data_IF_172991212881
#
_entry.id   IF_172991212881
#
_cell.length_a   1.000
_cell.length_b   1.000
_cell.length_c   1.000
_cell.angle_alpha   90.00
_cell.angle_beta   90.00
_cell.angle_gamma   90.00
#
_symmetry.space_group_name_H-M   'P 1'
#
loop_
_entity.id
_entity.type
_entity.pdbx_description
1 polymer ?
#
# COMPACT_ATOMS: atom_id res chain seq x y z
N UNK A 1 -14.06 1.89 -5.10
CA UNK A 1 -12.38 2.17 -4.93
C UNK A 1 -11.57 1.90 -6.58
N UNK A 2 -10.95 2.83 -6.92
CA UNK A 2 -10.36 2.84 -8.43
C UNK A 2 -10.21 1.46 -8.96
N UNK A 3 -9.61 0.33 -8.40
CA UNK A 3 -9.43 -1.09 -8.78
C UNK A 3 -9.35 -2.26 -7.49
N UNK A 4 -9.32 -1.84 -6.36
CA UNK A 4 -9.56 -2.92 -5.09
C UNK A 4 -8.28 -2.97 -4.39
N UNK A 5 -7.17 -3.19 -5.74
CA UNK A 5 -5.77 -3.89 -5.34
C UNK A 5 -4.49 -2.83 -4.50
N UNK A 6 -5.31 -1.32 -4.10
CA UNK A 6 -4.40 -0.19 -3.69
C UNK A 6 -4.25 -0.28 -2.02
N UNK A 7 -5.31 -1.04 -1.33
CA UNK A 7 -5.55 -1.36 -0.42
C UNK A 7 -5.08 -2.34 0.68
N UNK A 8 -4.00 -2.27 1.08
CA UNK A 8 -3.41 -3.20 2.07
C UNK A 8 -4.27 -4.22 3.33
N UNK A 9 -5.58 -3.16 3.87
CA UNK A 9 -6.64 -3.92 4.47
C UNK A 9 -7.30 -5.21 3.81
N UNK A 10 -7.42 -5.29 2.42
CA UNK A 10 -7.66 -6.05 1.52
C UNK A 10 -6.89 -6.90 0.75
N UNK A 11 -5.18 -6.52 1.45
CA UNK A 11 -4.30 -7.58 0.09
C UNK A 11 -3.96 -6.83 -0.56
N UNK A 12 -4.24 -5.84 -0.91
CA UNK A 12 -3.46 -5.13 -1.99
C UNK A 12 -2.31 -4.42 -1.66
N UNK A 13 -1.28 -3.72 -2.78
CA UNK A 13 -0.34 -3.04 -3.03
C UNK A 13 -0.37 -1.86 -2.19
N UNK A 14 0.43 -1.46 -0.93
CA UNK A 14 0.11 -0.52 -0.28
C UNK A 14 1.36 0.51 -1.24
N UNK A 15 0.63 1.77 -1.01
CA UNK A 15 1.54 2.82 -1.75
C UNK A 15 2.85 2.95 -1.33
N UNK A 16 3.25 2.55 -0.45
CA UNK A 16 5.13 2.85 -0.18
C UNK A 16 5.69 1.53 -1.10
N UNK A 17 4.83 0.30 -1.03
CA UNK A 17 5.66 -0.59 -1.95
C UNK A 17 5.71 -0.26 -3.16
N UNK A 18 4.33 -0.14 -3.67
CA UNK A 18 4.23 0.67 -5.36
C UNK A 18 5.48 1.62 -5.64
N UNK A 19 5.44 2.62 -4.55
CA UNK A 19 7.11 3.62 -4.28
C UNK A 19 8.26 2.97 -4.43
N UNK A 20 8.48 1.62 -3.91
CA UNK A 20 9.84 1.08 -4.07
C UNK A 20 9.65 0.34 -5.20
N UNK A 21 8.69 -0.27 -5.53
CA UNK A 21 8.57 -1.19 -7.30
C UNK A 21 9.37 0.03 -8.48
N UNK A 22 8.98 0.78 -8.22
CA UNK A 22 8.99 2.17 -9.31
C UNK A 22 10.54 2.80 -8.76
N UNK A 23 11.07 2.64 -7.54
CA UNK A 23 12.11 3.11 -7.35
C UNK A 23 13.49 2.24 -7.84
N UNK A 24 13.08 0.78 -7.65
CA UNK A 24 13.91 -0.31 -8.05
C UNK A 24 13.96 -0.54 -9.01
N UNK A 25 12.98 0.23 -10.27
CA UNK A 25 13.43 -0.66 -11.48
C UNK A 25 13.90 0.89 -12.23
N UNK A 26 13.81 1.87 -11.69
CA UNK A 26 14.42 3.47 -12.01
C UNK A 26 16.22 3.28 -11.98
N UNK A 27 16.33 2.89 -10.25
CA UNK A 27 17.74 2.33 -10.06
C UNK A 27 18.67 1.31 -11.09
N UNK A 28 17.74 0.06 -11.69
CA UNK A 28 18.16 -0.90 -12.15
C UNK A 28 17.82 -0.20 -13.96
N UNK A 29 17.07 0.91 -14.41
CA UNK A 29 17.23 1.12 -16.26
C UNK A 29 17.81 2.26 -16.47
N UNK A 30 17.87 3.74 -15.10
CA UNK A 30 17.93 4.75 -15.85
C UNK A 30 19.42 5.35 -14.92
N UNK A 31 20.83 5.35 -15.93
CA UNK A 31 21.64 5.50 -15.36
C UNK A 31 21.97 7.33 -14.62
N UNK A 32 22.89 6.92 -13.65
CA UNK A 32 23.15 8.56 -13.07
C UNK A 32 22.97 9.44 -13.82
N UNK A 33 22.23 10.47 -13.21
CA UNK A 33 22.48 11.71 -14.43
C UNK A 33 21.82 11.81 -15.71
N UNK A 34 21.16 10.76 -16.21
CA UNK A 34 19.92 10.85 -17.57
C UNK A 34 18.90 10.94 -16.92
N UNK A 35 17.88 11.98 -17.58
CA UNK A 35 16.56 12.10 -17.91
C UNK A 35 16.00 10.88 -18.59
N UNK A 36 15.09 10.06 -17.59
CA UNK A 36 13.80 9.28 -18.03
C UNK A 36 13.06 9.01 -18.84
N UNK A 37 13.14 8.21 -19.41
CA UNK A 37 11.78 8.30 -20.97
C UNK A 37 10.30 8.01 -20.00
N UNK A 38 9.50 8.37 -19.63
CA UNK A 38 8.54 7.81 -18.71
C UNK A 38 7.65 7.31 -19.26
N UNK A 39 7.17 7.24 -20.91
CA UNK A 39 6.95 5.70 -21.86
C UNK A 39 7.52 4.64 -21.60
N UNK A 40 8.26 4.52 -21.66
CA UNK A 40 9.43 3.47 -21.71
C UNK A 40 9.48 3.00 -20.23
N UNK A 41 9.72 3.87 -19.47
CA UNK A 41 9.70 3.46 -17.99
C UNK A 41 8.14 2.65 -17.16
N UNK A 42 7.30 3.42 -18.11
CA UNK A 42 5.66 2.56 -17.71
C UNK A 42 5.40 1.79 -18.14
N UNK A 43 5.99 1.34 -19.58
CA UNK A 43 5.53 0.10 -20.18
C UNK A 43 6.71 -0.92 -19.57
N UNK A 44 7.89 -0.90 -19.57
CA UNK A 44 9.17 -1.21 -18.66
C UNK A 44 8.68 -2.13 -17.11
N UNK A 45 7.67 -1.10 -16.22
CA UNK A 45 7.26 -1.63 -15.06
C UNK A 45 6.28 -2.55 -15.10
N UNK A 46 5.46 -2.70 -16.22
CA UNK A 46 3.81 -3.17 -16.63
C UNK A 46 4.54 -4.79 -17.12
N UNK A 47 5.62 -4.65 -17.79
CA UNK A 47 6.30 -5.83 -18.58
C UNK A 47 7.41 -6.54 -17.27
N UNK A 48 8.02 -6.28 -16.80
CA UNK A 48 9.36 -6.43 -15.88
C UNK A 48 8.33 -6.98 -14.59
N UNK A 49 7.70 -6.38 -13.89
CA UNK A 49 6.58 -7.30 -12.82
C UNK A 49 5.27 -8.06 -13.21
N UNK A 50 5.29 -8.12 -14.44
CA UNK A 50 3.67 -8.81 -15.21
C UNK A 50 4.65 -10.13 -15.49
N UNK A 51 5.54 -10.11 -15.87
CA UNK A 51 6.53 -10.95 -16.82
C UNK A 51 7.62 -12.06 -16.39
N UNK A 52 8.76 -10.51 -15.82
CA UNK A 52 10.14 -11.03 -15.80
C UNK A 52 10.26 -11.55 -14.31
N UNK A 53 9.84 -10.47 -13.18
CA UNK A 53 10.46 -10.87 -11.79
C UNK A 53 9.59 -12.40 -11.21
N UNK A 54 10.83 -12.78 -10.56
CA UNK A 54 10.90 -13.80 -9.79
C UNK A 54 9.98 -13.38 -8.25
N UNK A 55 8.88 -13.32 -8.22
CA UNK A 55 8.77 -12.82 -6.72
C UNK A 55 8.35 -14.14 -5.69
N UNK A 56 8.58 -15.25 -6.11
CA UNK A 56 9.12 -16.56 -5.06
C UNK A 56 10.50 -16.30 -4.88
N UNK A 57 11.39 -16.29 -5.70
CA UNK A 57 12.84 -16.54 -5.17
C UNK A 57 13.56 -14.87 -5.17
N UNK A 58 12.91 -13.67 -5.46
CA UNK A 58 13.94 -12.68 -5.67
C UNK A 58 12.97 -11.64 -4.73
N UNK A 59 14.35 -11.17 -3.81
CA UNK A 59 13.37 -9.69 -2.82
C UNK A 59 14.26 -8.83 -3.96
N UNK A 60 13.49 -7.40 -3.47
CA UNK A 60 14.18 -6.25 -3.91
C UNK A 60 14.88 -5.42 -2.38
N UNK A 61 16.02 -4.96 -2.99
CA UNK A 61 17.03 -4.33 -1.30
C UNK A 61 17.04 -2.88 -2.60
N UNK A 62 16.31 -1.62 -1.49
CA UNK A 62 16.90 -0.26 -2.44
C UNK A 62 18.69 -0.04 -2.18
N UNK A 63 18.58 -0.33 -1.39
CA UNK A 63 20.20 0.12 -0.79
C UNK A 63 20.77 -0.97 0.10
N UNK A 64 22.11 -1.03 -0.65
CA UNK A 64 22.58 -0.57 -1.83
C UNK A 64 21.40 -1.47 -2.88
N UNK A 65 21.20 -0.80 -4.10
CA UNK A 65 20.09 -1.00 -5.27
C UNK A 65 20.70 -2.74 -5.47
N UNK A 66 19.39 -3.26 -5.29
CA UNK A 66 19.78 -4.95 -5.65
C UNK A 66 18.76 -6.07 -5.98
N UNK A 67 18.94 -6.78 -6.77
CA UNK A 67 17.59 -7.63 -6.21
C UNK A 67 18.56 -9.27 -5.77
N UNK A 68 17.89 -9.59 -4.35
CA UNK A 68 18.64 -10.61 -3.81
C UNK A 68 17.69 -11.78 -3.93
N UNK A 69 18.31 -12.92 -3.83
CA UNK A 69 17.73 -14.15 -3.43
C UNK A 69 17.40 -14.32 -2.16
N UNK A 70 16.15 -14.87 -1.80
CA UNK A 70 15.49 -15.06 -0.76
C UNK A 70 15.88 -15.97 0.08
N UNK A 71 16.37 -17.09 -0.42
CA UNK A 71 17.12 -18.18 0.47
C UNK A 71 18.39 -17.38 0.84
N UNK A 72 19.22 -16.54 0.42
CA UNK A 72 20.51 -15.77 1.00
C UNK A 72 20.52 -14.69 1.58
N UNK A 73 19.35 -14.23 1.56
CA UNK A 73 19.10 -12.95 2.44
C UNK A 73 19.45 -12.96 3.66
N UNK A 74 20.00 -11.61 4.59
CA UNK A 74 20.60 -11.75 6.37
C UNK A 74 20.39 -10.36 6.64
N UNK A 75 20.09 -9.70 7.16
CA UNK A 75 19.46 -10.23 8.18
C UNK A 75 17.82 -10.92 8.53
N UNK A 76 17.19 -10.59 7.40
CA UNK A 76 16.02 -10.82 7.14
C UNK A 76 15.72 -12.54 6.00
N UNK A 77 15.68 -13.76 7.00
CA UNK A 77 15.21 -14.45 6.21
C UNK A 77 13.78 -14.95 5.84
N UNK A 78 13.51 -14.48 4.95
CA UNK A 78 12.34 -15.15 3.66
C UNK A 78 11.75 -16.59 3.78
N UNK A 79 12.41 -17.12 4.52
CA UNK A 79 12.65 -19.01 4.20
C UNK A 79 11.44 -19.20 5.69
N UNK A 80 11.04 -18.30 6.09
CA UNK A 80 9.50 -18.41 7.13
C UNK A 80 8.51 -18.02 6.44
N UNK A 81 8.73 -17.11 5.54
CA UNK A 81 7.76 -16.58 4.91
C UNK A 81 6.94 -17.19 4.12
N UNK A 82 5.41 -16.59 4.23
CA UNK A 82 4.35 -17.63 3.03
C UNK A 82 5.18 -17.77 1.33
N UNK A 83 4.59 -18.79 1.30
CA UNK A 83 5.45 -19.17 0.10
C UNK A 83 4.62 -18.19 -1.13
N UNK A 84 5.52 -17.58 -2.46
CA UNK A 84 4.76 -16.38 -3.36
C UNK A 84 4.43 -15.51 -3.10
N UNK A 85 4.89 -14.86 -2.13
CA UNK A 85 4.71 -13.22 -0.90
C UNK A 85 5.87 -12.47 -2.03
N UNK A 86 5.40 -11.24 -1.97
CA UNK A 86 6.40 -10.20 -2.61
C UNK A 86 7.26 -9.88 -1.22
N UNK A 87 8.24 -9.43 -2.34
CA UNK A 87 9.38 -9.59 -0.90
C UNK A 87 10.20 -7.92 -1.55
N UNK A 88 10.58 -6.80 -0.23
CA UNK A 88 10.85 -5.66 -0.55
C UNK A 88 11.50 -5.11 0.99
N UNK A 89 12.48 -5.46 0.83
CA UNK A 89 13.62 -4.88 2.37
C UNK A 89 13.24 -3.55 2.72
N UNK A 90 12.72 -3.17 3.97
CA UNK A 90 12.94 -1.64 3.83
C UNK A 90 14.09 -1.07 4.34
N UNK A 91 13.95 -0.52 3.45
CA UNK A 91 15.22 0.94 3.43
C UNK A 91 15.74 1.34 4.64
N UNK A 92 14.62 1.40 6.12
CA UNK A 92 14.87 1.88 7.06
C UNK A 92 15.36 1.12 8.59
N UNK A 93 14.66 -0.49 7.66
CA UNK A 93 14.83 -1.77 8.76
C UNK A 93 14.78 -2.85 8.18
N UNK A 94 16.23 -3.31 7.97
CA UNK A 94 16.27 -4.57 6.95
C UNK A 94 15.98 -5.93 7.14
N UNK A 95 15.56 -6.12 8.72
CA UNK A 95 14.76 -7.41 9.39
C UNK A 95 13.12 -7.02 8.78
N UNK A 96 12.75 -6.08 8.09
CA UNK A 96 11.31 -6.01 7.96
C UNK A 96 10.89 -6.31 6.01
N UNK A 97 9.98 -7.19 5.91
CA UNK A 97 9.40 -6.60 4.23
C UNK A 97 8.07 -5.93 4.62
N UNK A 98 8.20 -4.50 3.79
CA UNK A 98 7.52 -3.71 3.68
C UNK A 98 5.75 -4.07 3.01
N UNK A 99 6.11 -5.22 2.18
CA UNK A 99 4.87 -5.69 1.28
C UNK A 99 4.75 -6.95 1.93
N UNK A 100 4.88 -6.78 3.20
CA UNK A 100 4.19 -7.72 4.48
C UNK A 100 2.98 -8.22 4.18
N UNK A 101 2.09 -7.47 3.72
CA UNK A 101 0.35 -7.00 3.93
C UNK A 101 -0.09 -7.88 2.56
N UNK A 102 0.42 -7.85 1.70
CA UNK A 102 0.17 -7.97 0.15
C UNK A 102 0.09 -9.58 0.01
N UNK A 103 -1.26 -9.16 -0.01
CA UNK A 103 -1.96 -11.32 -0.49
C UNK A 103 -2.23 -11.45 -1.85
N UNK A 104 -2.87 -10.36 -2.40
CA UNK A 104 -3.31 -10.16 -3.87
C UNK A 104 -2.06 -10.35 -4.44
N UNK A 105 -1.10 -10.63 -4.64
CA UNK A 105 0.38 -10.61 -5.50
C UNK A 105 0.16 -11.15 -6.73
N UNK A 106 0.01 -11.99 -6.91
CA UNK A 106 -0.17 -12.83 -8.15
C UNK A 106 -1.59 -12.41 -8.93
N UNK A 107 -2.83 -11.85 -8.37
CA UNK A 107 -3.75 -11.00 -8.93
C UNK A 107 -3.06 -9.57 -9.50
N UNK A 108 -2.51 -8.86 -8.46
CA UNK A 108 -1.76 -7.84 -8.57
C UNK A 108 -0.67 -7.82 -10.15
N UNK A 109 0.36 -8.64 -10.18
CA UNK A 109 1.22 -8.73 -11.43
C UNK A 109 0.33 -9.53 -12.60
N UNK A 110 -0.84 -10.17 -12.22
CA UNK A 110 -1.78 -10.72 -13.68
C UNK A 110 -2.31 -9.28 -14.12
N UNK A 111 -2.48 -8.50 -13.64
CA UNK A 111 -3.18 -7.23 -14.19
C UNK A 111 -1.87 -6.08 -14.62
N UNK A 112 -1.12 -6.36 -13.73
CA UNK A 112 0.68 -5.24 -14.82
C UNK A 112 0.69 -5.97 -16.30
N UNK A 113 0.32 -7.32 -16.00
CA UNK A 113 0.72 -7.97 -17.32
C UNK A 113 -0.20 -7.77 -18.13
N UNK A 114 -1.95 -7.60 -18.05
CA UNK A 114 -2.77 -7.26 -19.13
C UNK A 114 -2.53 -5.70 -19.36
N UNK A 115 -2.34 -5.35 -18.61
CA UNK A 115 -2.17 -3.63 -19.03
C UNK A 115 -0.92 -3.23 -19.60
N UNK A 116 0.15 -4.50 -19.57
CA UNK A 116 1.37 -4.10 -20.68
C UNK A 116 0.64 -4.76 -22.04
N UNK A 117 0.15 -5.48 -22.06
CA UNK A 117 -0.62 -5.88 -23.15
C UNK A 117 -1.53 -5.31 -24.30
N UNK A 118 -2.22 -4.54 -22.85
CA UNK A 118 -3.19 -3.57 -23.63
C UNK A 118 -2.90 -2.50 -24.18
N UNK A 119 -1.54 -1.60 -23.11
CA UNK A 119 -0.71 -0.63 -23.79
C UNK A 119 0.17 -0.88 -25.12
N UNK A 120 0.40 -1.69 -24.83
CA UNK A 120 0.96 -2.07 -26.31
C UNK A 120 0.92 -2.53 -27.32
N UNK A 121 -0.88 -3.38 -27.38
CA UNK A 121 -1.75 -3.26 -28.45
C UNK A 121 -2.23 -2.21 -28.85
N UNK A 122 -2.29 -1.20 -28.07
CA UNK A 122 -2.66 0.70 -28.48
C UNK A 122 -2.13 1.11 -29.10
N UNK A 123 -0.16 1.28 -28.76
CA UNK A 123 0.01 1.82 -29.34
C UNK A 123 0.65 1.39 -30.94
N UNK A 124 0.63 0.32 -30.95
CA UNK A 124 0.61 -0.68 -32.60
C UNK A 124 -0.23 -0.42 -33.30
N UNK A 125 -2.04 -0.22 -33.07
CA UNK A 125 -3.03 0.09 -33.27
C UNK A 125 -2.85 1.75 -33.81
N UNK A 126 -1.98 2.58 -32.92
CA UNK A 126 -1.94 4.10 -32.90
C UNK A 126 -0.50 4.30 -34.26
N UNK A 127 0.24 3.65 -34.46
CA UNK A 127 1.15 3.45 -35.51
C UNK A 127 0.65 2.72 -36.59
N UNK A 128 -0.28 2.18 -37.09
CA UNK A 128 -0.80 2.16 -38.06
C UNK A 128 -1.97 2.44 -38.74
N UNK A 129 -3.13 2.83 -37.84
CA UNK A 129 -3.99 4.13 -38.09
C UNK A 129 -3.86 5.47 -37.95
N UNK A 130 -2.60 5.70 -38.02
CA UNK A 130 -2.54 7.10 -37.70
C UNK A 130 -3.29 8.27 -35.99
N UNK A 131 -2.92 9.01 -36.51
CA UNK A 131 -3.82 9.89 -35.36
C UNK A 131 -5.10 9.92 -34.80
N UNK A 132 -5.24 9.11 -34.01
CA UNK A 132 -6.68 8.87 -33.07
C UNK A 132 -6.99 9.75 -32.05
N UNK A 133 -8.12 10.20 -31.56
CA UNK A 133 -8.24 10.96 -30.79
C UNK A 133 -8.46 10.49 -29.41
N UNK A 134 -8.24 9.16 -29.29
CA UNK A 134 -8.64 8.54 -27.97
C UNK A 134 -6.96 8.49 -27.50
N UNK A 135 -7.48 8.77 -25.86
CA UNK A 135 -6.07 8.22 -25.24
C UNK A 135 -5.29 7.44 -24.83
N UNK A 136 -4.02 6.93 -24.78
CA UNK A 136 -3.53 6.09 -24.63
C UNK A 136 -3.84 5.34 -23.46
N UNK A 137 -3.71 5.97 -22.31
CA UNK A 137 -3.97 5.52 -21.28
C UNK A 137 -5.54 5.47 -20.40
N UNK A 138 -6.29 5.35 -21.58
CA UNK A 138 -7.59 5.71 -21.48
C UNK A 138 -7.78 3.67 -21.01
N UNK A 139 -8.00 2.93 -21.00
CA UNK A 139 -7.73 1.49 -20.86
C UNK A 139 -7.41 1.15 -19.17
N UNK A 140 -6.04 2.03 -19.22
CA UNK A 140 -5.49 1.66 -17.85
C UNK A 140 -5.82 2.81 -16.67
N UNK A 141 -6.73 4.13 -16.91
CA UNK A 141 -6.60 4.83 -16.33
C UNK A 141 -8.56 4.77 -15.69
N UNK A 142 -9.16 3.63 -16.53
CA UNK A 142 -10.55 3.48 -16.28
C UNK A 142 -10.63 2.83 -15.35
N UNK A 143 -11.53 3.35 -14.12
CA UNK A 143 -12.02 2.69 -13.12
C UNK A 143 -13.54 3.34 -12.39
N UNK A 144 -14.00 2.70 -11.61
CA UNK A 144 -15.45 2.99 -11.22
C UNK A 144 -15.63 4.25 -10.32
N UNK A 145 -15.53 5.51 -10.81
CA UNK A 145 -15.48 6.72 -10.12
C UNK A 145 -17.08 7.15 -9.71
N UNK A 146 -17.78 6.51 -9.56
CA UNK A 146 -19.03 6.52 -9.79
C UNK A 146 -19.17 6.90 -8.26
N UNK A 147 -18.77 6.49 -7.49
CA UNK A 147 -18.68 6.71 -5.61
C UNK A 147 -18.00 8.01 -5.79
N UNK A 148 -16.77 8.21 -6.34
CA UNK A 148 -16.59 9.71 -5.83
C UNK A 148 -17.25 10.91 -6.32
N UNK A 149 -18.23 10.75 -7.42
CA UNK A 149 -18.98 11.61 -8.09
C UNK A 149 -20.05 11.68 -7.38
N UNK A 150 -21.07 10.40 -6.83
CA UNK A 150 -22.02 10.71 -5.95
C UNK A 150 -21.15 11.31 -4.76
N UNK A 151 -20.24 10.94 -3.71
CA UNK A 151 -20.11 12.16 -2.53
C UNK A 151 -19.34 13.34 -2.97
N UNK A 152 -18.69 13.57 -3.97
CA UNK A 152 -18.67 14.95 -4.53
C UNK A 152 -19.96 15.91 -4.87
N UNK A 153 -20.75 15.31 -5.33
CA UNK A 153 -22.30 15.83 -5.58
C UNK A 153 -23.07 15.97 -3.92
N UNK A 154 -22.76 15.26 -3.32
CA UNK A 154 -23.32 15.27 -1.87
C UNK A 154 -22.37 16.28 -1.10
N UNK A 155 -21.10 16.33 -0.98
CA UNK A 155 -20.57 17.63 -0.89
C UNK A 155 -20.91 18.80 -1.22
N UNK A 156 -20.93 18.78 -2.27
CA UNK A 156 -21.60 20.23 -3.26
C UNK A 156 -22.54 20.77 -3.56
N UNK A 157 -23.64 19.39 -2.63
CA UNK A 157 -24.93 20.06 -2.03
C UNK A 157 -25.08 20.66 -0.80
N UNK A 158 -24.27 20.09 0.12
CA UNK A 158 -24.05 20.00 1.52
C UNK A 158 -23.40 21.96 1.40
N UNK A 159 -22.42 21.98 0.70
CA UNK A 159 -21.95 23.09 0.84
C UNK A 159 -22.64 24.09 0.03
N UNK A 160 -23.56 24.58 -1.24
CA UNK A 160 -24.54 25.07 -1.43
C UNK A 160 -25.78 25.50 -1.16
N UNK A 161 -26.29 24.08 -0.01
CA UNK A 161 -27.04 24.76 1.00
C UNK A 161 -26.88 25.35 1.87
N UNK A 162 -25.61 25.33 2.52
CA UNK A 162 -25.08 25.94 3.46
C UNK A 162 -25.04 27.83 3.08
N UNK A 163 -24.59 27.84 1.80
CA UNK A 163 -24.25 29.25 1.15
C UNK A 163 -25.90 30.24 1.41
N UNK A 164 -27.01 28.99 0.95
CA UNK A 164 -28.08 30.01 0.91
C UNK A 164 -28.67 30.00 1.83
N UNK A 165 -28.58 28.93 3.36
CA UNK A 165 -29.01 29.79 4.29
C UNK A 165 -28.07 30.75 4.84
N UNK A 166 -26.80 30.80 4.96
CA UNK A 166 -25.71 32.13 5.54
C UNK A 166 -25.79 32.73 4.79
N UNK A 167 -26.73 33.20 3.95
CA UNK A 167 -26.06 34.60 3.18
C UNK A 167 -24.89 34.94 3.05
N UNK A 168 -23.70 34.00 2.50
CA UNK A 168 -22.25 34.32 2.83
C UNK A 168 -22.46 34.38 1.25
N UNK A 169 -21.32 35.54 1.10
CA UNK A 169 -20.96 35.78 -0.62
C UNK A 169 -20.38 34.62 -1.03
N UNK A 170 -20.77 34.06 -2.15
CA UNK A 170 -19.73 33.17 -3.00
C UNK A 170 -18.11 33.30 -2.54
N UNK A 171 -17.76 32.50 -2.44
CA UNK A 171 -15.84 33.09 -2.71
C UNK A 171 -15.79 33.24 -4.45
N UNK A 172 -15.19 33.99 -4.43
CA UNK A 172 -14.52 34.01 -6.03
C UNK A 172 -14.29 33.23 -7.21
N UNK A 173 -15.36 32.48 -7.83
CA UNK A 173 -14.89 31.47 -8.78
C UNK A 173 -13.76 31.72 -9.30
N UNK A 174 -12.63 30.71 -8.90
CA UNK A 174 -11.24 30.55 -9.26
C UNK A 174 -11.63 30.15 -10.56
N UNK A 175 -11.86 30.85 -11.69
CA UNK A 175 -12.14 30.72 -13.13
C UNK A 175 -10.27 30.32 -12.80
N UNK A 176 -10.16 28.62 -13.42
CA UNK A 176 -8.78 28.31 -14.13
C UNK A 176 -8.23 28.73 -15.53
N UNK A 177 -8.59 30.17 -15.50
CA UNK A 177 -7.81 30.86 -16.42
C UNK A 177 -6.09 30.23 -15.94
N UNK A 178 -5.53 29.81 -17.22
CA UNK A 178 -4.25 29.15 -16.75
C UNK A 178 -3.42 30.66 -16.68
N UNK A 179 -2.64 30.79 -15.84
CA UNK A 179 -1.90 31.89 -15.44
C UNK A 179 -1.47 32.69 -16.73
N UNK A 180 -1.20 33.85 -17.35
CA UNK A 180 -1.23 34.78 -17.97
C UNK A 180 0.53 35.23 -17.34
N UNK A 181 1.20 34.98 -17.81
CA UNK A 181 2.96 35.65 -17.64
C UNK A 181 3.45 35.86 -16.23
N UNK A 182 3.79 34.42 -15.29
CA UNK A 182 4.63 35.20 -14.48
C UNK A 182 5.87 34.52 -14.97
N UNK A 183 6.88 35.52 -14.89
CA UNK A 183 8.00 35.52 -15.71
C UNK A 183 8.88 34.47 -14.48
N UNK A 184 9.43 33.18 -15.30
CA UNK A 184 10.53 32.36 -14.55
C UNK A 184 11.71 33.46 -14.11
N UNK A 185 12.25 33.27 -12.58
CA UNK A 185 13.01 34.10 -12.13
C UNK A 185 14.32 33.69 -12.57
N UNK A 186 15.04 34.19 -13.17
CA UNK A 186 16.59 34.05 -13.80
C UNK A 186 17.56 33.93 -13.06
N UNK A 187 17.80 32.51 -12.95
CA UNK A 187 18.99 31.40 -11.71
C UNK A 187 19.70 32.17 -12.28
N UNK A 188 20.64 33.25 -11.98
CA UNK A 188 21.96 33.60 -12.06
C UNK A 188 22.73 33.70 -10.62
N UNK A 189 23.87 32.56 -10.89
CA UNK A 189 24.56 32.37 -10.68
C UNK A 189 25.57 32.72 -9.29
N UNK A 190 25.53 32.72 -8.18
CA UNK A 190 26.46 33.09 -7.39
C UNK A 190 26.39 32.93 -6.27
N UNK A 191 27.70 32.17 -5.86
CA UNK A 191 27.74 30.98 -4.51
C UNK A 191 27.81 31.27 -3.42
N UNK A 192 27.79 30.30 -2.33
CA UNK A 192 28.93 30.33 -1.72
C UNK A 192 28.21 29.36 -0.03
N UNK A 193 29.49 27.98 0.49
CA UNK A 193 29.48 27.88 1.63
C UNK A 193 28.51 26.55 2.19
N UNK A 194 29.06 25.42 2.10
CA UNK A 194 28.55 24.48 3.10
C UNK A 194 29.50 24.86 4.61
N UNK A 195 28.29 24.51 5.52
CA UNK A 195 28.98 24.49 6.89
C UNK A 195 29.25 23.04 7.24
N UNK A 196 30.25 22.71 7.85
CA UNK A 196 31.35 21.82 8.45
C UNK A 196 30.33 21.15 9.61
N UNK A 197 30.42 19.75 10.03
CA UNK A 197 29.57 18.94 10.97
C UNK A 197 31.01 18.21 11.68
N UNK A 198 31.23 19.14 13.08
CA UNK A 198 31.11 18.57 14.24
C UNK A 198 30.66 18.16 15.31
N UNK A 199 30.38 17.09 15.93
CA UNK A 199 29.79 17.17 17.07
C UNK A 199 30.83 17.20 18.02
N UNK A 200 30.00 17.00 19.36
CA UNK A 200 29.54 16.45 20.34
C UNK A 200 28.51 16.87 21.27
N UNK A 201 28.27 15.86 21.74
CA UNK A 201 27.51 15.61 23.00
C UNK A 201 26.43 16.16 23.97
N UNK A 202 25.30 16.08 23.98
CA UNK A 202 24.73 15.29 25.57
C UNK A 202 24.12 16.60 26.41
N UNK A 203 22.48 16.35 26.15
CA UNK A 203 21.99 16.73 27.38
C UNK A 203 20.24 15.96 27.36
N UNK A 204 19.90 15.34 28.19
CA UNK A 204 18.37 15.10 28.65
C UNK A 204 17.53 15.91 29.71
N UNK A 205 16.53 16.42 29.10
CA UNK A 205 15.63 16.81 29.80
C UNK A 205 14.54 16.69 29.02
N UNK A 206 13.29 16.36 30.01
CA UNK A 206 11.86 15.91 30.25
C UNK A 206 10.63 17.27 29.43
N UNK A 207 9.69 16.44 28.74
CA UNK A 207 8.46 16.58 29.13
C UNK A 207 7.85 17.74 28.48
N UNK A 208 6.81 17.84 27.41
CA UNK A 208 6.03 18.87 27.13
C UNK A 208 5.10 19.22 26.12
N UNK A 209 4.18 18.39 25.52
CA UNK A 209 3.08 18.29 25.04
C UNK A 209 2.92 20.10 24.42
N UNK A 210 2.35 20.32 23.26
CA UNK A 210 0.82 19.83 22.89
C UNK A 210 0.88 19.13 21.13
N UNK A 211 0.27 17.95 21.12
CA UNK A 211 -0.52 18.34 19.57
C UNK A 211 -2.25 17.67 19.43
N UNK A 212 -2.96 18.26 18.73
CA UNK A 212 -4.28 18.06 19.07
C UNK A 212 -4.94 17.17 18.48
N UNK A 213 -6.24 15.93 19.00
CA UNK A 213 -7.26 15.39 18.64
C UNK A 213 -6.64 13.63 18.60
N UNK A 214 -6.78 13.04 19.26
CA UNK A 214 -6.64 10.96 18.89
C UNK A 214 -7.72 10.43 19.76
N UNK A 215 -8.43 9.90 19.34
CA UNK A 215 -9.23 8.71 20.36
C UNK A 215 -8.53 8.28 21.20
N UNK A 216 -9.13 7.90 22.38
CA UNK A 216 -8.42 7.89 23.34
C UNK A 216 -8.28 6.16 23.48
N UNK A 217 -6.72 5.91 23.23
CA UNK A 217 -5.58 4.69 23.24
C UNK A 217 -6.42 4.19 24.48
N UNK A 218 -6.96 2.40 23.62
CA UNK A 218 -7.28 1.75 25.11
C UNK A 218 -6.42 1.17 25.94
N UNK A 219 -6.93 0.94 27.13
CA UNK A 219 -5.38 0.30 28.55
C UNK A 219 -5.57 -0.88 27.72
N UNK A 220 -3.93 -0.97 28.29
CA UNK A 220 -3.49 -2.87 28.12
C UNK A 220 -4.42 -3.97 28.76
N UNK A 221 -5.45 -3.75 29.75
CA UNK A 221 -6.96 -4.26 30.11
C UNK A 221 -7.16 -4.43 29.45
N UNK A 222 -8.17 -3.45 28.49
CA UNK A 222 -9.10 -3.25 27.87
C UNK A 222 -8.72 -4.29 26.86
N UNK A 223 -7.06 -4.40 26.23
CA UNK A 223 -6.78 -4.53 24.98
C UNK A 223 -6.95 -6.31 24.73
N UNK A 224 -6.52 -6.41 26.07
CA UNK A 224 -6.15 -7.93 26.56
C UNK A 224 -7.84 -8.48 26.70
N UNK A 225 -8.72 -7.90 27.22
CA UNK A 225 -10.20 -8.27 27.21
C UNK A 225 -10.60 -8.22 25.97
N UNK A 226 -10.94 -7.59 25.04
CA UNK A 226 -11.20 -7.44 23.37
C UNK A 226 -10.51 -8.79 22.92
N UNK A 227 -9.39 -8.75 22.84
CA UNK A 227 -8.43 -10.30 22.23
C UNK A 227 -9.34 -11.41 22.93
N UNK A 228 -9.57 -11.57 24.14
CA UNK A 228 -10.51 -12.85 24.59
C UNK A 228 -11.83 -13.01 24.16
N UNK A 229 -12.52 -11.56 23.93
CA UNK A 229 -13.75 -11.69 23.49
C UNK A 229 -13.42 -12.35 21.94
N UNK A 230 -13.02 -11.45 21.48
CA UNK A 230 -12.58 -11.76 19.59
C UNK A 230 -12.23 -13.50 19.42
N UNK A 231 -11.75 -13.98 20.63
CA UNK A 231 -11.14 -15.42 20.35
C UNK A 231 -12.68 -16.30 20.73
N UNK A 232 -13.37 -15.93 21.92
CA UNK A 232 -14.60 -17.12 22.16
C UNK A 232 -15.28 -16.45 20.85
N UNK A 233 -15.69 -15.20 20.39
CA UNK A 233 -16.49 -15.46 19.47
C UNK A 233 -16.05 -16.02 17.99
N UNK A 234 -14.75 -15.91 17.48
CA UNK A 234 -14.43 -17.01 16.85
C UNK A 234 -14.11 -18.19 16.97
N UNK A 235 -14.46 -18.57 17.90
CA UNK A 235 -14.38 -20.64 18.59
C UNK A 235 -16.09 -20.53 18.32
N UNK A 236 -16.63 -20.11 18.55
CA UNK A 236 -18.44 -20.18 18.74
C UNK A 236 -18.49 -20.27 16.91
N UNK A 237 -18.05 -19.34 16.12
CA UNK A 237 -17.88 -19.63 14.78
C UNK A 237 -17.75 -20.54 14.02
N UNK A 238 -16.59 -20.70 14.37
CA UNK A 238 -15.89 -21.52 13.34
C UNK A 238 -16.05 -22.93 14.38
N UNK A 239 -16.41 -23.37 15.26
CA UNK A 239 -16.47 -24.79 15.76
C UNK A 239 -17.65 -25.10 16.14
N UNK A 240 -18.64 -25.48 16.27
CA UNK A 240 -19.83 -25.13 16.08
C UNK A 240 -20.37 -26.40 17.61
N UNK A 241 -18.95 -27.66 17.07
CA UNK A 241 -19.04 -28.54 18.06
C UNK A 241 -18.41 -28.34 19.47
N UNK A 242 -17.91 -27.20 19.91
CA UNK A 242 -17.94 -27.08 21.51
C UNK A 242 -18.09 -25.26 21.76
N UNK A 243 -19.01 -24.40 20.87
CA UNK A 243 -19.29 -23.49 21.11
C UNK A 243 -20.43 -22.99 22.17
N UNK A 244 -21.02 -24.58 22.57
CA UNK A 244 -21.63 -24.41 24.15
C UNK A 244 -20.61 -24.82 25.83
N UNK A 245 -19.18 -24.54 25.14
CA UNK A 245 -18.77 -24.78 26.26
C UNK A 245 -17.38 -23.56 25.95
N UNK A 246 -17.72 -22.86 25.35
CA UNK A 246 -16.79 -21.58 25.41
C UNK A 246 -17.49 -20.37 25.77
N UNK A 247 -17.11 -19.82 26.83
CA UNK A 247 -18.10 -18.53 27.35
C UNK A 247 -17.61 -16.97 27.17
N UNK A 248 -18.70 -16.09 27.13
CA UNK A 248 -18.35 -14.70 26.44
C UNK A 248 -16.83 -14.54 26.38
N UNK A 249 -15.52 -15.11 27.45
CA UNK A 249 -14.18 -14.74 26.96
C UNK A 249 -13.58 -15.86 27.01
N UNK A 250 -12.53 -15.82 26.57
CA UNK A 250 -11.66 -17.65 26.75
C UNK A 250 -10.22 -16.83 26.69
N UNK A 251 -9.12 -17.45 27.45
CA UNK A 251 -7.74 -17.21 27.71
C UNK A 251 -7.29 -18.12 26.30
N UNK A 252 -5.56 -17.74 25.99
CA UNK A 252 -5.82 -18.85 25.06
C UNK A 252 -5.09 -20.20 25.48
N UNK A 253 -4.81 -20.45 26.69
CA UNK A 253 -4.95 -21.76 27.61
C UNK A 253 -5.92 -22.33 27.55
N UNK A 254 -6.72 -22.24 27.66
CA UNK A 254 -8.54 -22.51 27.51
C UNK A 254 -8.92 -22.64 26.12
N UNK A 255 -8.90 -21.83 25.23
CA UNK A 255 -8.94 -21.83 23.96
C UNK A 255 -7.90 -23.32 23.41
N UNK A 256 -6.84 -23.42 23.85
CA UNK A 256 -6.49 -24.92 23.67
C UNK A 256 -7.22 -26.01 23.80
N UNK A 257 -6.80 -25.88 25.44
CA UNK A 257 -7.78 -27.05 25.85
C UNK A 257 -9.60 -27.52 25.67
N UNK A 258 -9.86 -26.88 25.23
CA UNK A 258 -11.47 -26.58 24.85
C UNK A 258 -11.56 -27.37 23.01
N UNK A 259 -9.94 -26.98 22.79
CA UNK A 259 -10.65 -27.09 21.08
C UNK A 259 -9.54 -28.60 20.99
N UNK A 260 -8.54 -29.20 22.03
CA UNK A 260 -7.89 -30.09 21.97
C UNK A 260 -6.53 -30.19 21.12
N UNK A 261 -5.91 -28.70 21.21
CA UNK A 261 -5.20 -28.57 20.43
C UNK A 261 -3.63 -28.36 21.21
N UNK A 262 -2.51 -28.81 20.90
CA UNK A 262 -1.88 -29.20 21.45
C UNK A 262 -0.65 -27.86 20.87
N UNK A 263 -0.92 -27.00 20.50
CA UNK A 263 -0.46 -25.99 19.96
C UNK A 263 -1.38 -24.65 19.24
N UNK A 264 -1.16 -22.92 19.44
CA UNK A 264 -1.29 -22.32 19.41
C UNK A 264 -1.25 -22.58 18.09
N UNK A 265 -0.35 -22.79 17.29
CA UNK A 265 -0.20 -22.55 15.72
C UNK A 265 -1.20 -23.60 14.78
N UNK A 266 -1.44 -24.90 15.76
CA UNK A 266 -2.16 -26.03 15.37
C UNK A 266 -4.00 -25.63 15.25
N UNK A 267 -4.30 -24.80 16.30
CA UNK A 267 -5.25 -24.01 16.34
C UNK A 267 -5.60 -22.76 15.45
N UNK A 268 -4.84 -21.73 15.16
CA UNK A 268 -5.04 -20.64 14.30
C UNK A 268 -4.93 -21.59 12.50
N UNK A 269 -3.93 -23.34 12.71
CA UNK A 269 -4.55 -23.52 11.31
C UNK A 269 -5.61 -24.12 10.84
N UNK A 270 -6.32 -24.70 11.87
CA UNK A 270 -7.90 -25.52 12.31
C UNK A 270 -8.68 -24.00 11.99
N UNK A 271 -8.90 -23.57 12.60
CA UNK A 271 -9.68 -22.13 12.57
C UNK A 271 -9.38 -21.26 11.29
N UNK A 272 -7.98 -21.37 10.69
CA UNK A 272 -7.87 -20.88 9.12
C UNK A 272 -8.64 -21.61 7.79
N UNK A 273 -8.80 -22.40 8.22
CA UNK A 273 -9.06 -23.35 7.34
C UNK A 273 -10.82 -23.36 7.62
N UNK A 274 -11.46 -23.92 8.47
CA UNK A 274 -12.95 -23.76 8.98
C UNK A 274 -12.85 -22.65 7.95
N UNK A 275 -12.41 -21.07 8.47
CA UNK A 275 -12.98 -19.99 8.03
C UNK A 275 -13.06 -19.60 6.54
N UNK A 276 -12.41 -20.07 5.72
CA UNK A 276 -12.05 -20.49 4.40
C UNK A 276 -13.52 -21.57 4.28
N UNK A 277 -13.55 -22.64 4.37
CA UNK A 277 -14.81 -23.36 4.19
C UNK A 277 -16.06 -22.85 4.47
N UNK A 278 -16.27 -21.78 5.06
CA UNK A 278 -17.49 -20.96 5.20
C UNK A 278 -18.01 -20.17 4.23
N UNK A 279 -17.12 -19.49 3.63
CA UNK A 279 -16.61 -18.53 2.48
C UNK A 279 -17.79 -18.89 0.99
N UNK A 280 -18.04 -20.41 1.08
CA UNK A 280 -18.31 -20.88 -0.17
C UNK A 280 -19.64 -21.05 -0.16
#
# INVERSE_FOLDING_TARGET
MIRGLSDVAFGGLGGFSIICLVTSLIQHHVPPGQVPNLGYLLLNFFYFYGHVFNKQEIAIRLEPPSFVRKDQYTPFHYNSDKPNRLAIVDPNKADNNISGGTAEIDLIFRCFSNAYSQLSARMAERQDAGTTSKSLLVDLLGGDFEAYGQQRERLRRIYSDRLVQNKQPLPPTVSLSGPPGVALPNIATAGRKQPDMSQPNGRKVSSGKDKPNTLPKLTKGQRRDRAAKDRASRLKTLRPDIATKVGERVTMEDAMQLGGYESTQEMDLDLARRARGMSL
#
